data_IF_033096102868
#
_entry.id   IF_033096102868
#
_cell.length_a   1.000
_cell.length_b   1.000
_cell.length_c   1.000
_cell.angle_alpha   90.00
_cell.angle_beta   90.00
_cell.angle_gamma   90.00
#
_symmetry.space_group_name_H-M   'P 1'
#
loop_
_entity.id
_entity.type
_entity.pdbx_description
1 polymer ?
#
# COMPACT_ATOMS: atom_id res chain seq x y z
N UNK A 1 -4.05 5.46 -4.24
CA UNK A 1 -4.22 5.70 -5.22
C UNK A 1 -4.39 4.55 -6.55
N UNK A 2 -3.13 3.51 -6.12
CA UNK A 2 -2.98 2.49 -6.72
C UNK A 2 -1.69 2.44 -8.23
N UNK A 3 -1.19 3.60 -7.75
CA UNK A 3 -0.34 4.08 -8.59
C UNK A 3 0.98 3.50 -8.49
N UNK A 4 1.56 1.95 -9.43
CA UNK A 4 2.53 1.51 -9.06
C UNK A 4 4.15 2.48 -9.22
N UNK A 5 4.86 2.20 -8.40
CA UNK A 5 6.27 3.01 -8.18
C UNK A 5 7.19 2.19 -9.81
N UNK A 6 7.84 3.43 -10.12
CA UNK A 6 9.07 2.97 -11.79
C UNK A 6 10.27 3.09 -10.36
N UNK A 7 11.69 2.47 -11.41
CA UNK A 7 12.71 2.67 -10.89
C UNK A 7 13.43 3.90 -11.42
N UNK A 8 12.57 4.86 -12.12
CA UNK A 8 13.06 6.13 -12.34
C UNK A 8 12.56 6.78 -11.36
N UNK A 9 11.25 7.14 -10.51
CA UNK A 9 10.75 7.51 -9.99
C UNK A 9 11.88 7.42 -8.42
N UNK A 10 11.82 5.79 -8.25
CA UNK A 10 12.48 5.73 -6.93
C UNK A 10 14.54 5.81 -6.92
N UNK A 11 15.15 6.47 -8.70
CA UNK A 11 16.67 6.98 -8.50
C UNK A 11 16.31 8.06 -8.46
N UNK A 12 15.35 9.30 -9.10
CA UNK A 12 14.82 10.46 -8.68
C UNK A 12 14.85 10.76 -7.53
N UNK A 13 14.03 10.30 -6.52
CA UNK A 13 13.89 10.29 -5.25
C UNK A 13 14.76 10.21 -4.03
N UNK A 14 15.25 9.21 -4.67
CA UNK A 14 16.60 8.73 -3.56
C UNK A 14 18.28 9.94 -3.92
N UNK A 15 18.15 10.54 -5.58
CA UNK A 15 19.07 11.51 -5.88
C UNK A 15 18.13 13.04 -5.26
N UNK A 16 17.31 13.20 -4.70
CA UNK A 16 16.68 14.16 -4.51
C UNK A 16 16.74 13.82 -2.96
N UNK A 17 16.86 13.26 -1.81
CA UNK A 17 16.58 12.76 -0.43
C UNK A 17 17.97 12.98 -0.49
N UNK A 18 19.04 12.73 -1.19
CA UNK A 18 20.34 12.52 -0.91
C UNK A 18 21.07 14.71 -0.94
N UNK A 19 20.74 14.83 -1.98
CA UNK A 19 21.11 16.04 -2.09
C UNK A 19 20.38 16.94 -1.38
N UNK A 20 19.31 17.09 -0.58
CA UNK A 20 18.58 17.65 0.54
C UNK A 20 18.87 17.12 1.57
N UNK A 21 19.64 15.95 1.96
CA UNK A 21 19.97 15.59 2.98
C UNK A 21 18.54 15.21 4.28
N UNK A 22 17.79 14.68 3.14
CA UNK A 22 16.24 14.03 3.58
C UNK A 22 15.98 12.83 3.85
N UNK A 23 15.47 12.40 5.03
CA UNK A 23 15.22 10.66 4.90
C UNK A 23 14.10 10.41 4.25
N UNK A 24 14.17 9.55 3.62
CA UNK A 24 12.78 9.04 2.60
C UNK A 24 12.85 7.79 3.75
N UNK A 25 11.19 7.43 3.64
CA UNK A 25 10.33 6.21 4.17
C UNK A 25 9.62 5.76 3.39
N UNK A 26 10.00 4.35 2.62
CA UNK A 26 9.39 3.63 1.86
C UNK A 26 7.88 2.93 2.51
N UNK A 27 7.00 3.00 2.47
CA UNK A 27 6.06 2.13 3.37
C UNK A 27 5.51 1.27 1.92
N UNK A 28 6.10 0.00 1.55
CA UNK A 28 5.46 -0.92 0.88
C UNK A 28 5.02 -2.37 1.03
N UNK A 29 3.48 -2.25 2.14
CA UNK A 29 3.06 -3.21 2.18
C UNK A 29 2.62 -3.89 1.18
N UNK A 30 1.76 -3.20 -0.10
CA UNK A 30 1.19 -4.00 -1.32
C UNK A 30 2.08 -4.47 -2.41
N UNK A 31 3.43 -4.60 -1.97
CA UNK A 31 4.68 -5.03 -2.79
C UNK A 31 3.90 -6.39 -3.89
N UNK A 32 3.26 -7.28 -3.19
CA UNK A 32 3.07 -8.48 -3.92
C UNK A 32 1.56 -8.58 -4.18
N UNK A 33 1.21 -7.60 -4.31
CA UNK A 33 -0.63 -7.35 -4.44
C UNK A 33 -1.03 -6.84 -6.07
N UNK A 34 -1.29 -7.55 -6.88
CA UNK A 34 -1.52 -6.94 -8.04
C UNK A 34 -0.57 -6.68 -8.74
N UNK A 35 0.90 -6.90 -8.34
CA UNK A 35 2.14 -6.37 -8.85
C UNK A 35 3.29 -7.27 -9.12
N UNK A 36 3.21 -7.24 -10.79
CA UNK A 36 4.09 -8.70 -11.36
C UNK A 36 5.71 -8.10 -10.98
N UNK A 37 5.90 -7.46 -11.25
CA UNK A 37 7.11 -6.69 -11.00
C UNK A 37 7.67 -5.97 -9.25
N UNK A 38 7.16 -6.35 -7.88
CA UNK A 38 8.04 -5.86 -7.14
C UNK A 38 9.15 -5.18 -6.98
N UNK A 39 9.05 -3.70 -6.73
CA UNK A 39 10.05 -3.06 -6.41
C UNK A 39 10.25 -2.55 -5.01
N UNK A 40 11.59 -2.67 -4.88
CA UNK A 40 12.91 -2.05 -3.87
C UNK A 40 12.97 -0.87 -3.43
N UNK A 41 12.98 0.32 -3.00
CA UNK A 41 13.58 1.19 -2.69
C UNK A 41 14.91 1.12 -2.76
N UNK A 42 15.57 -0.14 -1.81
CA UNK A 42 16.76 -0.55 -1.07
C UNK A 42 17.40 -1.14 -2.54
N UNK A 43 16.43 -1.45 -3.51
CA UNK A 43 17.52 -1.24 -4.87
C UNK A 43 18.43 -0.82 -5.87
N UNK A 44 17.76 0.57 -5.16
CA UNK A 44 18.83 1.73 -6.04
C UNK A 44 19.83 1.66 -5.09
N UNK A 45 21.14 2.18 -6.48
CA UNK A 45 22.22 2.00 -5.84
C UNK A 45 22.51 3.75 -4.52
N UNK A 46 23.13 3.52 -3.44
CA UNK A 46 23.03 4.54 -2.32
C UNK A 46 22.01 4.34 -1.67
N UNK A 47 20.74 3.96 -1.91
CA UNK A 47 19.60 4.47 -1.12
C UNK A 47 19.45 4.14 0.43
N UNK A 48 20.27 2.84 0.52
CA UNK A 48 20.68 2.98 2.02
C UNK A 48 21.23 3.91 2.83
N UNK A 49 21.59 5.02 1.99
CA UNK A 49 22.21 5.97 2.90
C UNK A 49 21.62 7.49 3.28
N UNK A 50 20.02 6.65 2.43
CA UNK A 50 18.91 7.86 2.73
C UNK A 50 17.33 6.88 3.42
N UNK A 51 17.62 6.28 2.62
CA UNK A 51 15.95 5.08 2.81
C UNK A 51 16.14 4.04 3.98
N UNK A 52 14.75 4.08 4.42
CA UNK A 52 13.69 3.57 5.44
C UNK A 52 12.84 2.67 4.24
N UNK A 53 12.94 1.27 4.09
CA UNK A 53 12.17 0.56 3.62
C UNK A 53 11.06 -0.53 4.80
N UNK A 54 9.59 -0.17 4.89
CA UNK A 54 8.48 -0.70 5.53
C UNK A 54 7.72 -2.07 4.85
N UNK A 55 7.86 -2.86 5.91
CA UNK A 55 6.55 -3.69 4.96
C UNK A 55 6.00 -4.54 6.07
N UNK A 56 5.07 -4.71 5.90
CA UNK A 56 3.81 -6.02 6.46
C UNK A 56 3.46 -6.94 5.85
N UNK A 57 3.01 -7.81 6.69
CA UNK A 57 2.38 -9.45 6.17
C UNK A 57 0.82 -9.48 6.32
N UNK A 58 0.76 -8.07 6.49
CA UNK A 58 -1.04 -8.09 6.85
C UNK A 58 -1.50 -8.70 5.45
N UNK A 59 -0.55 -7.87 4.37
CA UNK A 59 -1.66 -7.93 2.73
C UNK A 59 -1.14 -9.27 1.91
N UNK A 60 0.50 -9.02 2.25
CA UNK A 60 0.87 -10.48 1.14
C UNK A 60 0.40 -11.93 1.86
N UNK A 61 0.22 -11.85 2.88
CA UNK A 61 0.11 -13.35 3.80
C UNK A 61 -1.12 -13.26 4.35
N UNK A 62 -1.89 -12.55 3.97
CA UNK A 62 -3.41 -12.82 4.60
C UNK A 62 -3.11 -12.81 6.20
N UNK A 63 -2.42 -11.97 6.93
CA UNK A 63 -2.41 -11.59 8.32
C UNK A 63 -2.75 -10.22 9.25
N UNK A 64 -4.06 -9.58 8.13
CA UNK A 64 -4.48 -8.82 9.19
C UNK A 64 -4.69 -8.76 10.93
N UNK A 65 -4.14 -8.10 11.65
CA UNK A 65 -4.52 -8.71 12.93
C UNK A 65 -3.49 -9.18 13.47
N UNK A 66 -2.70 -9.60 12.70
CA UNK A 66 -1.37 -9.99 13.92
C UNK A 66 -0.24 -9.13 13.93
N UNK A 67 0.02 -8.12 13.34
CA UNK A 67 0.69 -6.88 13.58
C UNK A 67 2.33 -7.15 13.72
N UNK A 68 2.68 -7.99 12.54
CA UNK A 68 3.91 -7.79 12.10
C UNK A 68 4.05 -7.80 10.93
N UNK A 69 5.52 -7.12 11.01
CA UNK A 69 6.33 -6.56 9.91
C UNK A 69 7.44 -6.09 10.03
N UNK A 70 8.24 -5.81 8.91
CA UNK A 70 9.69 -5.63 8.87
C UNK A 70 10.12 -4.09 8.58
N UNK A 71 11.37 -3.66 9.24
CA UNK A 71 11.89 -2.46 8.63
C UNK A 71 13.46 -2.72 8.50
N UNK A 72 13.98 -2.75 7.25
CA UNK A 72 14.88 -2.21 5.97
C UNK A 72 15.89 -1.20 6.13
N UNK A 73 17.17 -0.82 6.13
CA UNK A 73 17.62 0.11 6.06
C UNK A 73 19.27 -0.34 6.89
N UNK A 74 20.19 0.85 6.43
CA UNK A 74 21.75 0.73 7.30
C UNK A 74 21.40 0.34 8.53
N UNK A 75 22.27 -0.03 8.98
CA UNK A 75 22.74 -0.43 10.49
C UNK A 75 22.46 0.79 11.27
N UNK A 76 22.84 2.27 11.18
CA UNK A 76 22.79 3.16 11.57
C UNK A 76 21.34 3.31 12.41
N UNK A 77 20.57 3.32 11.04
CA UNK A 77 18.83 4.09 10.75
C UNK A 77 17.96 2.62 11.76
N UNK A 78 18.67 1.34 11.45
CA UNK A 78 18.08 0.10 12.23
C UNK A 78 18.31 0.95 13.85
N UNK A 79 19.44 0.76 14.09
CA UNK A 79 19.89 1.11 15.83
C UNK A 79 19.21 2.20 15.97
N UNK A 80 18.82 3.39 15.52
CA UNK A 80 17.80 4.36 15.95
C UNK A 80 16.38 3.77 16.20
N UNK A 81 15.95 3.07 15.34
CA UNK A 81 14.46 2.73 15.81
C UNK A 81 14.65 1.64 16.34
N UNK A 82 15.95 0.70 17.01
CA UNK A 82 15.74 -0.05 17.87
C UNK A 82 15.79 0.46 19.07
N UNK A 83 16.59 1.44 19.34
CA UNK A 83 16.29 2.46 20.73
C UNK A 83 15.33 2.78 21.63
N UNK A 84 14.55 3.29 20.14
CA UNK A 84 12.99 3.71 20.55
C UNK A 84 12.23 2.27 21.09
N UNK A 85 12.25 1.86 20.43
CA UNK A 85 11.19 0.67 20.41
C UNK A 85 11.47 -0.23 21.95
N UNK A 86 13.06 -0.07 22.08
CA UNK A 86 13.66 -1.13 23.46
C UNK A 86 12.89 -0.34 24.66
N UNK A 87 12.48 0.74 24.97
CA UNK A 87 11.11 1.27 25.78
C UNK A 87 9.78 1.37 25.44
N UNK A 88 9.34 0.79 24.24
CA UNK A 88 8.11 0.93 23.73
C UNK A 88 7.66 -0.37 24.47
N UNK A 89 8.79 -1.68 23.55
CA UNK A 89 8.30 -3.11 24.30
C UNK A 89 9.40 -3.99 24.88
N UNK A 90 9.22 -5.29 24.90
CA UNK A 90 10.48 -5.80 25.26
C UNK A 90 10.70 -6.80 23.79
N UNK A 91 10.37 -5.96 23.02
CA UNK A 91 10.61 -7.12 21.46
C UNK A 91 9.37 -8.41 20.93
N UNK A 92 9.34 -8.66 20.04
CA UNK A 92 8.24 -8.88 19.32
C UNK A 92 7.26 -10.43 20.01
N UNK A 93 6.37 -10.73 19.89
CA UNK A 93 5.97 -12.23 20.43
C UNK A 93 6.41 -12.96 19.68
N UNK A 94 6.95 -14.03 20.13
CA UNK A 94 7.90 -15.32 19.37
C UNK A 94 7.01 -15.98 18.87
N UNK A 95 5.57 -16.55 19.27
CA UNK A 95 4.92 -17.06 18.18
C UNK A 95 4.97 -17.03 17.09
N UNK A 96 4.73 -14.98 16.89
CA UNK A 96 4.21 -14.28 15.80
C UNK A 96 5.36 -14.32 14.89
N UNK A 97 6.53 -14.37 15.46
CA UNK A 97 8.10 -14.19 14.77
C UNK A 97 8.04 -15.49 14.21
N UNK A 98 8.16 -17.06 14.70
CA UNK A 98 7.84 -18.06 14.19
C UNK A 98 6.71 -18.26 13.31
N UNK A 99 5.54 -17.83 12.90
CA UNK A 99 4.71 -17.99 12.14
C UNK A 99 5.14 -16.93 10.83
N UNK A 100 5.74 -15.75 11.16
CA UNK A 100 6.54 -15.07 10.12
C UNK A 100 7.47 -15.82 9.77
N UNK A 101 8.21 -16.37 9.95
CA UNK A 101 9.41 -17.51 9.44
C UNK A 101 8.55 -18.11 8.12
N UNK A 102 7.58 -19.15 9.27
CA UNK A 102 7.25 -19.80 8.20
C UNK A 102 6.15 -18.61 6.93
N UNK A 103 5.52 -18.49 7.12
CA UNK A 103 4.64 -17.43 6.41
C UNK A 103 5.76 -16.77 5.07
N UNK A 104 6.92 -16.31 5.44
CA UNK A 104 8.09 -16.27 4.25
C UNK A 104 8.45 -16.94 3.74
N UNK A 105 8.62 -18.65 3.61
CA UNK A 105 8.90 -19.72 2.97
C UNK A 105 7.93 -19.81 1.82
N UNK A 106 6.52 -18.99 2.02
CA UNK A 106 6.12 -19.23 0.79
C UNK A 106 6.22 -19.03 -0.45
N UNK A 107 5.61 -20.07 -1.32
CA UNK A 107 5.97 -20.49 -2.65
C UNK A 107 5.71 -19.08 -3.60
N UNK A 108 5.49 -18.98 -4.94
CA UNK A 108 5.04 -18.28 -6.17
C UNK A 108 3.81 -18.54 -5.89
N UNK A 109 3.71 -20.06 -5.76
CA UNK A 109 2.17 -20.37 -6.03
C UNK A 109 0.83 -19.40 -4.69
N UNK A 110 1.71 -19.42 -3.65
CA UNK A 110 0.67 -18.38 -2.27
C UNK A 110 0.54 -17.45 -3.04
N UNK A 111 1.53 -16.32 -3.98
CA UNK A 111 1.24 -15.06 -4.03
C UNK A 111 0.31 -14.96 -5.43
N UNK A 112 0.73 -15.97 -6.51
CA UNK A 112 -0.28 -16.16 -7.67
C UNK A 112 -2.12 -16.31 -7.15
N UNK A 113 -1.90 -17.30 -6.33
CA UNK A 113 -3.20 -17.78 -5.16
C UNK A 113 -4.24 -16.87 -5.11
N UNK A 114 -2.67 -15.58 -3.76
CA UNK A 114 -3.71 -14.41 -3.26
C UNK A 114 -3.82 -13.62 -4.21
N UNK A 115 -3.25 -13.42 -5.53
CA UNK A 115 -3.37 -12.47 -6.66
C UNK A 115 -4.44 -12.79 -7.60
N UNK A 116 -4.85 -14.03 -7.70
CA UNK A 116 -6.06 -14.90 -8.36
C UNK A 116 -7.21 -14.05 -7.66
N UNK A 117 -7.22 -13.96 -6.54
CA UNK A 117 -8.29 -13.70 -5.62
C UNK A 117 -8.71 -11.72 -5.95
N UNK A 118 -7.35 -11.38 -5.90
CA UNK A 118 -7.57 -10.28 -5.75
C UNK A 118 -8.17 -9.42 -7.14
N UNK A 119 -7.82 -10.42 -8.07
CA UNK A 119 -7.83 -10.04 -9.30
C UNK A 119 -9.53 -10.20 -10.24
N UNK A 120 -9.65 -11.75 -9.29
CA UNK A 120 -11.41 -11.82 -9.66
C UNK A 120 -11.91 -10.56 -8.81
N UNK A 121 -11.77 -10.24 -7.41
CA UNK A 121 -12.55 -9.01 -6.85
C UNK A 121 -12.33 -7.87 -7.12
N UNK A 122 -11.29 -7.77 -8.16
CA UNK A 122 -11.18 -6.20 -9.06
C UNK A 122 -12.25 -6.07 -10.09
N UNK A 123 -12.64 -7.41 -10.55
CA UNK A 123 -13.55 -7.07 -12.01
C UNK A 123 -15.22 -6.70 -10.67
N UNK A 124 -15.49 -6.88 -10.29
CA UNK A 124 -16.84 -6.22 -9.53
C UNK A 124 -16.33 -5.03 -9.17
N UNK A 125 -15.56 -4.75 -8.75
CA UNK A 125 -14.86 -3.09 -8.59
C UNK A 125 -14.57 -2.23 -9.59
N UNK A 126 -14.51 -2.91 -10.21
CA UNK A 126 -14.09 -1.88 -11.86
C UNK A 126 -15.72 -1.73 -12.31
N UNK A 127 -16.30 -2.83 -12.18
CA UNK A 127 -18.50 -2.75 -12.74
C UNK A 127 -18.94 -1.57 -11.84
N UNK A 128 -18.70 -1.51 -10.35
CA UNK A 128 -18.98 -0.24 -9.80
C UNK A 128 -18.85 0.95 -10.01
N UNK A 129 -17.05 1.20 -9.91
CA UNK A 129 -16.96 1.97 -10.60
C UNK A 129 -17.51 2.66 -11.96
N UNK A 130 -17.19 1.60 -13.03
CA UNK A 130 -17.81 2.09 -14.19
C UNK A 130 -19.64 2.89 -13.93
N UNK A 131 -20.52 2.09 -13.63
CA UNK A 131 -21.80 2.03 -13.18
C UNK A 131 -21.86 3.10 -12.42
N UNK A 132 -21.01 3.70 -11.45
CA UNK A 132 -21.09 4.85 -10.84
C UNK A 132 -20.47 6.14 -11.63
N UNK A 133 -20.10 6.17 -12.79
CA UNK A 133 -19.60 7.05 -14.22
C UNK A 133 -18.46 7.23 -13.34
N UNK A 134 -17.67 6.77 -12.76
CA UNK A 134 -16.29 7.19 -12.32
C UNK A 134 -15.33 6.66 -13.69
N UNK A 135 -14.36 7.65 -13.63
CA UNK A 135 -13.11 7.32 -14.10
C UNK A 135 -11.86 7.32 -13.58
N UNK A 136 -11.18 5.73 -13.75
CA UNK A 136 -9.99 5.24 -13.18
C UNK A 136 -8.62 4.89 -14.07
N UNK A 137 -7.58 4.88 -13.79
CA UNK A 137 -6.36 4.26 -14.19
C UNK A 137 -6.52 2.28 -14.32
N UNK A 138 -6.67 1.55 -15.03
CA UNK A 138 -6.68 0.52 -15.21
C UNK A 138 -5.83 -0.57 -14.58
N UNK A 139 -4.20 0.06 -14.93
CA UNK A 139 -3.02 -0.21 -14.38
C UNK A 139 -2.55 0.05 -13.31
N UNK A 140 -3.80 0.30 -11.92
CA UNK A 140 -3.40 0.55 -11.00
C UNK A 140 -3.23 -0.98 -9.99
N UNK A 141 -2.55 -0.77 -9.20
CA UNK A 141 -1.77 -2.05 -8.79
C UNK A 141 -2.29 -2.11 -7.18
N UNK A 142 -2.33 -3.19 -6.28
CA UNK A 142 -2.30 -3.08 -5.16
C UNK A 142 -4.08 -3.65 -4.90
N UNK A 143 -4.59 -3.29 -3.74
CA UNK A 143 -5.90 -3.82 -3.01
C UNK A 143 -7.35 -2.97 -3.28
N UNK A 144 -6.48 -1.64 -3.70
CA UNK A 144 -7.88 -0.57 -3.66
C UNK A 144 -8.27 0.00 -5.35
N UNK A 145 -9.21 0.20 -5.52
CA UNK A 145 -9.23 0.79 -7.02
C UNK A 145 -9.71 2.41 -6.71
N UNK A 146 -9.27 3.17 -7.26
CA UNK A 146 -9.31 4.51 -6.85
C UNK A 146 -9.50 5.53 -7.95
N UNK A 147 -10.63 5.95 -8.37
CA UNK A 147 -11.75 6.54 -9.21
C UNK A 147 -11.88 7.78 -9.05
N UNK A 148 -12.00 9.11 -10.32
CA UNK A 148 -12.75 10.05 -9.92
C UNK A 148 -14.15 10.08 -10.41
N UNK A 149 -14.97 11.09 -9.59
CA UNK A 149 -16.32 10.75 -9.58
C UNK A 149 -16.94 11.81 -10.92
N UNK A 150 -17.50 11.47 -11.36
CA UNK A 150 -18.47 12.75 -12.68
C UNK A 150 -18.67 13.62 -12.23
N UNK A 151 -18.33 14.72 -12.81
CA UNK A 151 -18.75 16.44 -12.49
C UNK A 151 -20.31 16.30 -12.39
N UNK A 152 -21.35 16.28 -12.45
CA UNK A 152 -22.50 16.10 -11.85
C UNK A 152 -22.79 16.33 -10.73
N UNK A 153 -21.92 15.64 -10.10
CA UNK A 153 -22.40 15.38 -8.39
C UNK A 153 -21.46 16.57 -7.89
N UNK A 154 -22.21 17.53 -7.16
CA UNK A 154 -20.90 18.52 -6.63
C UNK A 154 -19.63 18.02 -5.82
N UNK A 155 -20.06 17.25 -5.09
CA UNK A 155 -18.95 16.53 -3.81
C UNK A 155 -19.00 14.93 -3.88
N UNK A 156 -18.28 14.64 -3.35
CA UNK A 156 -17.86 12.86 -3.11
C UNK A 156 -18.88 12.59 -1.92
N UNK A 157 -19.23 12.96 -1.61
CA UNK A 157 -20.32 12.77 -0.48
C UNK A 157 -21.94 12.33 -0.85
N UNK A 158 -22.15 13.23 -1.61
CA UNK A 158 -23.24 13.39 -2.50
C UNK A 158 -23.54 11.82 -3.19
N UNK A 159 -22.50 11.18 -3.68
CA UNK A 159 -22.61 10.21 -4.39
C UNK A 159 -22.53 9.26 -3.39
N UNK A 160 -21.24 9.37 -2.53
CA UNK A 160 -21.27 7.78 -1.55
C UNK A 160 -22.52 7.67 -0.76
N UNK A 161 -22.70 8.90 -0.14
CA UNK A 161 -24.27 8.71 0.79
C UNK A 161 -25.54 7.92 0.21
N UNK A 162 -25.57 8.43 -1.28
CA UNK A 162 -26.26 8.04 -2.12
C UNK A 162 -26.34 6.21 -2.38
N UNK A 163 -24.99 6.31 -2.28
CA UNK A 163 -24.84 4.72 -2.74
C UNK A 163 -25.19 3.81 -1.38
N UNK A 164 -24.73 4.53 0.00
CA UNK A 164 -24.49 3.45 1.09
C UNK A 164 -26.10 3.79 1.51
N UNK A 165 -27.17 4.71 1.56
CA UNK A 165 -28.52 4.64 1.68
C UNK A 165 -29.55 3.52 0.62
N UNK A 166 -29.40 3.70 -0.77
CA UNK A 166 -29.98 3.54 -1.87
C UNK A 166 -29.16 1.60 -2.01
N UNK A 167 -28.21 1.25 -2.03
CA UNK A 167 -27.22 0.56 -2.37
C UNK A 167 -27.11 -0.69 -1.36
N UNK A 168 -26.68 0.44 0.04
CA UNK A 168 -26.18 -0.63 1.26
C UNK A 168 -24.69 -0.72 1.24
N UNK A 169 -23.75 0.23 0.06
CA UNK A 169 -22.26 0.11 -0.04
C UNK A 169 -22.15 1.17 0.19
N UNK A 170 -20.56 1.05 1.60
CA UNK A 170 -20.08 1.74 1.94
C UNK A 170 -18.90 2.03 1.21
N UNK A 171 -18.52 3.20 0.53
CA UNK A 171 -17.56 3.48 -0.61
C UNK A 171 -16.54 4.64 0.51
N UNK A 172 -15.36 4.86 0.42
CA UNK A 172 -14.56 5.70 1.35
C UNK A 172 -14.54 6.68 0.31
N UNK A 173 -14.86 8.05 0.77
CA UNK A 173 -14.77 9.45 -0.01
C UNK A 173 -13.30 9.53 0.21
N UNK A 174 -12.46 9.96 -0.87
CA UNK A 174 -11.37 10.25 -1.12
C UNK A 174 -10.51 11.54 -0.34
N UNK A 175 -11.73 12.77 0.03
CA UNK A 175 -10.62 13.77 0.53
C UNK A 175 -10.41 13.39 2.24
N UNK A 176 -10.59 11.94 2.72
CA UNK A 176 -9.81 11.78 3.94
C UNK A 176 -8.80 11.41 4.20
N UNK A 177 -7.68 11.29 2.61
CA UNK A 177 -6.78 10.99 2.27
C UNK A 177 -5.81 12.26 1.61
N UNK A 178 -6.70 13.38 1.67
CA UNK A 178 -6.33 14.98 1.79
C UNK A 178 -6.93 15.50 0.29
N UNK A 179 -6.91 17.00 0.58
CA UNK A 179 -7.51 17.90 -0.74
C UNK A 179 -7.49 17.50 -2.12
N UNK A 180 -6.64 16.82 -2.51
CA UNK A 180 -6.19 16.27 -3.81
C UNK A 180 -7.46 15.15 -3.95
N UNK A 181 -7.80 14.23 -3.02
CA UNK A 181 -8.48 13.68 -3.09
C UNK A 181 -10.34 13.66 -3.35
N UNK A 182 -10.15 14.97 -2.98
CA UNK A 182 -11.90 15.77 -3.09
C UNK A 182 -12.86 15.00 -4.29
N UNK A 183 -12.28 14.89 -5.29
CA UNK A 183 -12.97 14.44 -6.70
C UNK A 183 -12.79 13.30 -6.25
N UNK A 184 -12.36 12.20 -6.05
CA UNK A 184 -12.35 10.61 -5.76
C UNK A 184 -13.00 9.90 -4.81
N UNK A 185 -12.67 8.62 -5.04
CA UNK A 185 -13.60 7.59 -4.21
C UNK A 185 -12.95 6.29 -4.26
N UNK A 186 -12.63 5.59 -3.10
CA UNK A 186 -11.97 4.09 -2.91
C UNK A 186 -12.45 3.04 -2.46
N UNK A 187 -12.64 1.80 -3.69
CA UNK A 187 -13.27 0.80 -3.48
C UNK A 187 -12.01 0.00 -3.00
#
# INVERSE_FOLDING_TARGET
>A
TGTPATPELYKRLVDFALRKNIIVVNDNPYSFILNDCPLSILAVPRAKECCIELNSMSKSHNMPGWRIGMLASNGEFVRFVLKVKSNIDSGMFRAMQLAAVTALQAGGDWYEGNNRNYRNRRRPAEAIMQALGCTFDKNQTGMFLWGRIPDRYNNVEELTEKVLHEARVFIIPGFIFGSNGARYIRI
#
